data_IF_625596601259
#
_entry.id   IF_625596601259
#
_cell.length_a   1.000
_cell.length_b   1.000
_cell.length_c   1.000
_cell.angle_alpha   90.00
_cell.angle_beta   90.00
_cell.angle_gamma   90.00
#
_symmetry.space_group_name_H-M   'P 1'
#
loop_
_entity.id
_entity.type
_entity.pdbx_description
1 polymer ?
#
# COMPACT_ATOMS: atom_id res chain seq x y z
N UNK A 1 -10.97 -1.76 -6.89
CA UNK A 1 -11.84 -1.67 -5.55
C UNK A 1 -10.59 -1.99 -4.65
N UNK A 2 -9.81 -1.55 -4.24
CA UNK A 2 -8.63 -2.54 -3.07
C UNK A 2 -8.67 -1.83 -1.47
N UNK A 3 -8.75 -0.42 -1.77
CA UNK A 3 -8.56 0.60 -0.45
C UNK A 3 -9.96 -0.22 0.36
N UNK A 4 -11.31 -0.30 -0.50
CA UNK A 4 -11.99 -1.21 0.31
C UNK A 4 -11.93 -2.87 0.89
N UNK A 5 -11.15 -3.63 0.30
CA UNK A 5 -10.59 -5.24 0.56
C UNK A 5 -9.74 -5.07 2.11
N UNK A 6 -8.92 -4.21 1.94
CA UNK A 6 -7.98 -3.99 3.55
C UNK A 6 -8.69 -3.20 4.27
N UNK A 7 -9.34 -2.48 4.46
CA UNK A 7 -9.40 -0.93 5.41
C UNK A 7 -11.09 -1.50 5.58
N UNK A 8 -11.69 -1.47 4.78
CA UNK A 8 -13.75 -1.13 4.47
C UNK A 8 -14.43 -2.58 6.21
N UNK A 9 -13.49 -3.64 6.40
CA UNK A 9 -14.21 -4.09 7.29
C UNK A 9 -12.82 -4.45 8.76
N UNK A 10 -12.21 -3.18 8.71
CA UNK A 10 -11.68 -2.74 10.06
C UNK A 10 -12.49 -1.95 10.77
N UNK A 11 -13.08 -2.85 11.87
CA UNK A 11 -14.08 -1.87 13.30
C UNK A 11 -12.76 -1.26 14.22
N UNK A 12 -12.26 0.27 13.71
CA UNK A 12 -11.58 0.84 14.91
C UNK A 12 -11.87 2.00 16.03
N UNK A 13 -11.59 0.76 16.98
CA UNK A 13 -12.22 1.50 18.48
C UNK A 13 -10.97 2.75 18.75
N UNK A 14 -10.17 2.94 18.48
CA UNK A 14 -9.58 4.42 18.62
C UNK A 14 -8.87 5.09 17.81
N UNK A 15 -8.27 5.97 17.85
CA UNK A 15 -7.23 7.15 17.02
C UNK A 15 -5.65 6.57 16.65
N UNK A 16 -5.76 5.76 18.00
CA UNK A 16 -3.85 5.05 18.19
C UNK A 16 -4.12 3.48 17.49
N UNK A 17 -4.86 3.09 17.46
CA UNK A 17 -5.71 1.73 16.62
C UNK A 17 -5.57 1.98 14.89
N UNK A 18 -6.22 3.43 14.64
CA UNK A 18 -6.14 3.62 13.03
C UNK A 18 -5.08 4.22 12.94
N UNK A 19 -4.14 4.49 14.16
CA UNK A 19 -2.80 5.10 13.57
C UNK A 19 -1.42 3.79 12.99
N UNK A 20 -2.19 2.84 13.87
CA UNK A 20 -0.96 1.66 13.30
C UNK A 20 -1.55 0.79 12.51
N UNK A 21 -3.29 1.12 12.11
CA UNK A 21 -3.54 0.13 10.61
C UNK A 21 -3.11 1.16 9.52
N UNK A 22 -2.79 2.38 9.96
CA UNK A 22 -2.66 3.21 8.39
C UNK A 22 -1.01 2.88 8.62
N UNK A 23 -0.07 2.64 9.29
CA UNK A 23 0.92 2.71 8.74
C UNK A 23 1.31 1.22 8.24
N UNK A 24 0.56 0.70 8.60
CA UNK A 24 0.61 -1.00 8.32
C UNK A 24 -0.14 -1.72 6.51
N UNK A 25 -1.20 0.22 6.44
CA UNK A 25 -1.62 0.38 5.11
C UNK A 25 -0.59 0.63 4.15
N UNK A 26 -0.08 1.71 4.93
CA UNK A 26 1.04 2.39 3.88
C UNK A 26 2.46 1.25 3.32
N UNK A 27 2.32 0.89 4.42
CA UNK A 27 3.72 -0.53 4.06
C UNK A 27 3.37 -1.25 3.38
N UNK A 28 2.28 -1.78 3.19
CA UNK A 28 1.54 -3.13 2.62
C UNK A 28 1.51 -2.65 0.96
N UNK A 29 0.90 -0.97 1.03
CA UNK A 29 0.54 -0.22 -0.42
C UNK A 29 1.78 -0.33 -1.43
N UNK A 30 2.59 0.43 -0.56
CA UNK A 30 4.10 0.88 -1.17
C UNK A 30 4.80 -0.68 -1.29
N UNK A 31 4.91 -1.45 -0.66
CA UNK A 31 6.22 -2.67 -0.56
C UNK A 31 5.59 -4.09 -1.07
N UNK A 32 4.51 -4.36 -0.20
CA UNK A 32 3.44 -5.33 -1.33
C UNK A 32 2.79 -6.01 -1.98
N UNK A 33 2.09 -4.96 -1.95
CA UNK A 33 0.62 -4.51 -3.23
C UNK A 33 1.28 -4.42 -4.96
N UNK A 34 1.12 -5.98 -5.58
CA UNK A 34 1.01 -5.67 -6.70
C UNK A 34 -0.12 -5.16 -7.73
N UNK A 35 0.23 -4.66 -8.60
CA UNK A 35 -0.66 -4.20 -9.72
C UNK A 35 -0.28 -4.28 -10.58
N UNK A 36 -1.26 -5.16 -11.32
CA UNK A 36 -1.18 -5.39 -12.86
C UNK A 36 -0.73 -3.69 -14.13
N UNK A 37 -0.80 -3.29 -13.35
CA UNK A 37 -0.88 -1.33 -14.14
C UNK A 37 0.69 -1.21 -14.56
N UNK A 38 1.27 -1.93 -13.02
CA UNK A 38 2.63 -1.64 -12.87
C UNK A 38 3.42 -3.06 -13.43
N UNK A 39 2.77 -3.53 -14.46
CA UNK A 39 3.50 -4.68 -14.59
C UNK A 39 3.84 -6.23 -13.84
N UNK A 40 3.35 -6.08 -12.44
CA UNK A 40 3.22 -6.65 -12.04
C UNK A 40 3.94 -6.59 -10.39
N UNK A 41 4.75 -5.17 -10.73
CA UNK A 41 5.86 -4.90 -9.68
C UNK A 41 5.09 -3.93 -8.66
N UNK A 42 6.08 -3.82 -7.54
CA UNK A 42 5.72 -2.95 -6.32
C UNK A 42 5.72 -1.50 -6.54
N UNK A 43 4.99 -0.63 -6.18
CA UNK A 43 5.36 0.78 -6.17
C UNK A 43 6.53 1.40 -5.82
N UNK A 44 7.44 1.04 -4.70
CA UNK A 44 8.71 1.25 -4.34
C UNK A 44 9.65 0.49 -5.89
N UNK A 45 9.34 -0.75 -6.14
CA UNK A 45 10.45 -1.32 -7.25
C UNK A 45 10.05 -0.39 -8.53
N UNK A 46 8.70 -0.01 -8.86
CA UNK A 46 8.58 0.45 -10.00
C UNK A 46 9.16 2.65 -9.87
N UNK A 47 8.83 2.97 -9.01
CA UNK A 47 9.51 4.29 -8.88
C UNK A 47 11.17 3.72 -9.16
N UNK A 48 11.72 2.72 -8.20
CA UNK A 48 13.15 3.70 -8.28
C UNK A 48 13.83 3.14 -9.93
N UNK A 49 13.08 1.71 -10.67
CA UNK A 49 13.33 1.63 -12.03
C UNK A 49 13.08 2.81 -12.91
N UNK A 50 12.29 3.77 -12.61
CA UNK A 50 11.65 4.91 -13.32
C UNK A 50 12.81 5.98 -12.83
N UNK A 51 13.23 6.39 -11.70
CA UNK A 51 14.48 7.14 -11.70
C UNK A 51 15.76 6.32 -12.03
N UNK A 52 16.17 5.39 -12.04
CA UNK A 52 17.35 4.95 -12.64
C UNK A 52 17.27 5.12 -13.55
N UNK A 53 16.42 4.98 -14.90
CA UNK A 53 15.82 5.07 -16.45
C UNK A 53 16.33 6.65 -16.59
N UNK A 54 16.74 7.95 -15.83
CA UNK A 54 16.73 9.41 -15.70
C UNK A 54 18.15 9.24 -15.79
#
# INVERSE_FOLDING_TARGET
IMKREKLNRLKIGSLEEMKEILKDYIYWFNNVRRSNKLKYTTPVKYRNRVLSNL
#
